data_IF_721776141777
#
_entry.id   IF_721776141777
#
_cell.length_a   1.000
_cell.length_b   1.000
_cell.length_c   1.000
_cell.angle_alpha   90.00
_cell.angle_beta   90.00
_cell.angle_gamma   90.00
#
_symmetry.space_group_name_H-M   'P 1'
#
loop_
_entity.id
_entity.type
_entity.pdbx_description
1 polymer ?
#
# COMPACT_ATOMS: atom_id res chain seq x y z
N UNK A 1 -7.51 -21.62 -6.72
CA UNK A 1 -6.82 -20.71 -6.17
C UNK A 1 -6.49 -19.12 -7.08
N UNK A 2 -7.06 -19.28 -8.37
CA UNK A 2 -6.81 -18.68 -9.53
C UNK A 2 -7.52 -17.44 -9.08
N UNK A 3 -9.51 -17.31 -8.87
CA UNK A 3 -10.15 -16.69 -8.66
C UNK A 3 -9.68 -16.13 -7.26
N UNK A 4 -9.31 -16.65 -5.90
CA UNK A 4 -9.08 -15.95 -5.12
C UNK A 4 -7.50 -15.00 -5.26
N UNK A 5 -6.76 -15.25 -6.06
CA UNK A 5 -5.66 -14.28 -6.46
C UNK A 5 -6.06 -13.41 -7.14
N UNK A 6 -7.06 -13.34 -8.19
CA UNK A 6 -7.90 -12.20 -8.71
C UNK A 6 -8.47 -11.40 -8.12
N UNK A 7 -9.49 -11.80 -6.94
CA UNK A 7 -10.07 -11.06 -5.93
C UNK A 7 -9.22 -10.67 -4.97
N UNK A 8 -8.00 -11.01 -4.86
CA UNK A 8 -7.50 -9.96 -3.83
C UNK A 8 -6.58 -9.05 -4.50
N UNK A 9 -5.81 -9.40 -5.96
CA UNK A 9 -5.58 -8.08 -6.89
C UNK A 9 -6.13 -7.14 -6.99
N UNK A 10 -8.09 -7.26 -7.43
CA UNK A 10 -8.61 -6.00 -7.54
C UNK A 10 -9.11 -5.48 -6.65
N UNK A 11 -9.75 -6.73 -5.00
CA UNK A 11 -9.47 -6.14 -3.86
C UNK A 11 -8.00 -5.15 -3.25
N UNK A 12 -7.55 -5.30 -3.24
CA UNK A 12 -6.51 -4.47 -3.00
C UNK A 12 -6.01 -3.38 -3.86
N UNK A 13 -6.28 -3.16 -4.96
CA UNK A 13 -5.95 -2.53 -5.94
C UNK A 13 -6.97 -1.19 -5.75
N UNK A 14 -8.28 -1.61 -5.04
CA UNK A 14 -8.87 -0.91 -4.85
C UNK A 14 -8.80 -0.02 -3.70
N UNK A 15 -8.69 -0.75 -2.71
CA UNK A 15 -8.66 -0.47 -1.45
C UNK A 15 -7.05 0.54 -1.21
N UNK A 16 -6.06 0.29 -2.17
CA UNK A 16 -5.01 0.88 -1.93
C UNK A 16 -5.27 2.39 -2.76
N UNK A 17 -5.43 2.23 -3.94
CA UNK A 17 -6.18 3.70 -4.69
C UNK A 17 -6.90 4.41 -3.64
N UNK A 18 -8.11 4.10 -2.85
CA UNK A 18 -8.98 4.99 -2.23
C UNK A 18 -8.34 5.35 -1.32
N UNK A 19 -7.50 4.38 -0.25
CA UNK A 19 -7.08 5.28 1.12
C UNK A 19 -5.49 5.58 0.93
N UNK A 20 -4.85 5.41 0.11
CA UNK A 20 -3.24 5.89 -0.29
C UNK A 20 -3.01 6.64 -1.26
N UNK A 21 -3.12 6.09 -2.13
CA UNK A 21 -3.00 6.41 -4.05
C UNK A 21 -3.39 7.55 -3.92
N UNK A 22 -4.71 7.48 -4.04
CA UNK A 22 -5.46 8.65 -4.59
C UNK A 22 -5.54 10.09 -3.70
N UNK A 23 -5.64 9.87 -2.42
CA UNK A 23 -4.88 10.70 -1.16
C UNK A 23 -4.02 11.38 -1.02
N UNK A 24 -2.67 10.29 -1.65
CA UNK A 24 -1.73 11.38 -1.44
C UNK A 24 -1.07 11.71 -3.00
N UNK A 25 -1.65 11.18 -4.21
CA UNK A 25 -1.07 11.97 -4.78
C UNK A 25 -2.14 13.27 -5.41
N UNK A 26 -3.21 13.27 -4.61
CA UNK A 26 -3.76 14.60 -5.11
C UNK A 26 -3.74 15.22 -3.94
N UNK A 27 -3.95 15.07 -3.00
CA UNK A 27 -4.29 16.38 -1.53
C UNK A 27 -3.18 15.49 -0.22
N UNK A 28 -1.95 15.52 -0.59
CA UNK A 28 -1.44 14.31 0.65
C UNK A 28 -1.30 15.34 2.11
N UNK A 29 -1.16 16.62 2.27
CA UNK A 29 -1.05 17.26 3.25
C UNK A 29 -2.66 17.07 3.92
N UNK A 30 -3.70 17.52 3.06
CA UNK A 30 -5.01 17.35 3.50
C UNK A 30 -5.49 15.87 4.14
N UNK A 31 -4.81 14.44 3.44
CA UNK A 31 -4.70 13.30 3.95
C UNK A 31 -4.32 13.31 5.47
N UNK A 32 -2.73 13.78 5.17
CA UNK A 32 -2.33 13.40 6.79
C UNK A 32 -2.75 14.24 7.46
N UNK A 33 -3.32 15.64 7.67
CA UNK A 33 -4.25 15.93 8.99
C UNK A 33 -5.35 14.81 9.47
N UNK A 34 -6.04 14.53 8.38
CA UNK A 34 -6.95 13.52 8.61
C UNK A 34 -6.96 12.18 9.35
N UNK A 35 -5.76 11.33 9.54
CA UNK A 35 -5.66 10.01 9.94
C UNK A 35 -4.27 10.92 11.15
N UNK A 36 -4.57 12.19 11.38
CA UNK A 36 -3.90 12.56 12.78
C UNK A 36 -2.55 12.90 12.61
N UNK A 37 -1.64 13.37 11.43
CA UNK A 37 -0.82 13.64 11.75
C UNK A 37 -0.08 15.52 11.81
N UNK A 38 0.64 15.66 12.38
CA UNK A 38 0.79 17.05 12.98
C UNK A 38 1.98 17.53 11.69
N UNK A 39 1.09 18.63 10.57
CA UNK A 39 1.51 19.14 9.43
C UNK A 39 2.41 19.77 9.19
N UNK A 40 3.86 19.63 8.61
CA UNK A 40 5.24 20.32 8.83
C UNK A 40 5.07 21.69 8.51
N UNK A 41 6.00 22.35 9.10
CA UNK A 41 6.08 23.58 8.37
C UNK A 41 6.89 23.72 6.82
N UNK A 42 7.67 22.77 6.51
CA UNK A 42 8.31 22.56 4.98
C UNK A 42 7.22 21.76 4.75
N UNK A 43 5.80 22.50 3.93
CA UNK A 43 4.94 21.95 3.03
C UNK A 43 5.02 21.01 1.94
N UNK A 44 5.97 22.40 0.83
CA UNK A 44 6.96 21.80 -0.33
C UNK A 44 7.13 20.68 -0.33
N UNK A 45 8.27 20.16 0.54
CA UNK A 45 8.96 19.07 0.14
C UNK A 45 7.70 17.80 0.58
N UNK A 46 7.08 17.55 1.68
CA UNK A 46 6.04 16.91 2.31
C UNK A 46 5.22 16.45 1.08
N UNK A 47 4.36 17.45 0.18
CA UNK A 47 3.69 17.15 -0.61
C UNK A 47 4.18 16.73 -1.95
N UNK A 48 5.57 17.46 -2.16
CA UNK A 48 6.39 16.57 -3.19
C UNK A 48 6.46 15.34 -2.93
N UNK A 49 7.06 14.42 -1.48
CA UNK A 49 7.53 13.06 -1.63
C UNK A 49 6.12 12.26 -1.52
N UNK A 50 4.80 13.09 -0.43
CA UNK A 50 3.56 12.23 -0.69
C UNK A 50 2.87 11.78 -2.34
N UNK A 51 3.42 13.16 -2.86
CA UNK A 51 2.70 12.86 -4.35
C UNK A 51 3.23 11.92 -5.06
N UNK A 52 4.75 11.89 -4.70
CA UNK A 52 6.09 10.58 -5.44
C UNK A 52 4.97 9.38 -5.27
N UNK A 53 5.21 8.99 -3.92
CA UNK A 53 4.16 8.05 -3.02
C UNK A 53 3.07 7.64 -3.79
N UNK A 54 2.07 8.67 -3.82
CA UNK A 54 0.85 8.35 -4.57
C UNK A 54 1.31 7.57 -6.22
N UNK A 55 2.13 8.46 -6.77
CA UNK A 55 2.31 7.77 -7.83
C UNK A 55 2.78 6.19 -8.17
N UNK A 56 3.61 6.21 -7.56
CA UNK A 56 4.08 4.99 -7.25
C UNK A 56 3.05 3.48 -6.89
N UNK A 57 2.10 3.97 -5.82
CA UNK A 57 1.28 3.47 -5.72
C UNK A 57 -0.14 3.20 -6.60
N UNK A 58 -0.65 4.20 -7.14
CA UNK A 58 -1.19 4.71 -8.55
C UNK A 58 -0.62 3.23 -9.37
N UNK A 59 0.51 3.38 -10.03
CA UNK A 59 0.93 2.84 -10.76
C UNK A 59 1.06 1.11 -10.43
N UNK A 60 1.05 0.55 -9.26
CA UNK A 60 0.88 -0.53 -9.04
C UNK A 60 -0.19 -0.59 -9.03
N UNK A 61 -1.71 0.28 -8.44
CA UNK A 61 -2.81 -0.19 -8.66
C UNK A 61 -3.25 -0.68 -9.87
N UNK A 62 -2.69 0.14 -11.09
CA UNK A 62 -3.16 -0.15 -12.56
C UNK A 62 -2.51 -1.14 -12.64
N UNK A 63 -1.62 -1.65 -12.85
CA UNK A 63 -0.38 -3.23 -12.90
C UNK A 63 -1.38 -3.96 -12.00
N UNK A 64 -2.07 -4.15 -11.41
CA UNK A 64 -2.50 -4.87 -10.36
C UNK A 64 -3.83 -5.58 -11.19
N UNK A 65 -4.77 -4.17 -11.72
CA UNK A 65 -5.83 -4.53 -12.26
C UNK A 65 -5.93 -5.20 -13.77
N UNK A 66 -4.77 -5.31 -13.49
CA UNK A 66 -4.11 -5.65 -15.21
C UNK A 66 -3.72 -7.28 -15.14
N UNK A 67 -3.12 -7.10 -13.93
CA UNK A 67 -2.76 -8.87 -13.97
C UNK A 67 -3.84 -9.40 -13.15
N UNK A 68 -4.76 -9.21 -12.76
CA UNK A 68 -6.28 -9.85 -12.17
C UNK A 68 -6.45 -10.87 -13.11
N UNK A 69 -6.59 -10.45 -14.49
CA UNK A 69 -6.99 -11.18 -15.38
C UNK A 69 -6.35 -12.90 -15.94
N UNK A 70 -4.82 -12.97 -15.53
CA UNK A 70 -3.93 -13.60 -15.45
C UNK A 70 -2.98 -13.87 -14.33
N UNK A 71 -3.32 -13.77 -13.16
CA UNK A 71 -2.67 -13.47 -11.71
C UNK A 71 -0.94 -14.75 -12.01
N UNK A 72 -1.51 -15.66 -12.81
CA UNK A 72 0.07 -16.96 -12.64
C UNK A 72 0.97 -16.09 -13.81
N UNK A 73 0.44 -15.76 -15.08
CA UNK A 73 1.65 -14.80 -16.02
C UNK A 73 1.86 -13.60 -14.96
N UNK A 74 1.24 -13.05 -14.13
CA UNK A 74 1.61 -11.68 -13.21
C UNK A 74 1.95 -12.11 -11.53
N UNK A 75 2.41 -13.23 -11.55
CA UNK A 75 2.89 -13.78 -10.07
C UNK A 75 4.23 -12.77 -9.08
N UNK A 76 4.50 -12.02 -10.01
CA UNK A 76 5.84 -11.22 -9.55
C UNK A 76 5.19 -10.16 -9.06
N UNK A 77 3.85 -10.30 -8.85
CA UNK A 77 3.37 -9.11 -8.69
C UNK A 77 2.44 -8.85 -6.97
N UNK A 78 2.03 -10.56 -6.56
CA UNK A 78 2.51 -11.11 -5.58
C UNK A 78 3.60 -11.10 -4.66
N UNK A 79 4.87 -11.34 -5.08
CA UNK A 79 6.21 -11.08 -4.55
C UNK A 79 6.80 -9.57 -3.78
N UNK A 80 5.99 -8.55 -4.89
CA UNK A 80 6.00 -7.47 -4.78
C UNK A 80 4.99 -6.83 -3.81
N UNK A 81 4.08 -7.67 -3.61
CA UNK A 81 3.17 -7.17 -2.63
C UNK A 81 3.97 -7.41 -1.18
N UNK A 82 4.23 -8.51 -1.48
CA UNK A 82 4.80 -9.43 -0.31
C UNK A 82 5.98 -8.77 -0.16
N UNK A 83 7.02 -8.15 -0.66
CA UNK A 83 8.51 -7.53 -0.41
C UNK A 83 8.00 -5.90 0.45
N UNK A 84 7.02 -5.33 -0.17
CA UNK A 84 6.09 -3.64 0.09
C UNK A 84 5.68 -4.28 1.18
N UNK A 85 4.66 -4.50 1.57
CA UNK A 85 4.26 -5.32 3.03
C UNK A 85 5.10 -5.44 4.12
N UNK A 86 6.47 -6.54 3.55
CA UNK A 86 7.13 -6.19 5.19
C UNK A 86 7.92 -5.37 5.22
N UNK A 87 8.62 -4.41 4.04
CA UNK A 87 9.49 -3.18 4.24
C UNK A 87 8.53 -2.41 5.17
N UNK A 88 6.77 -1.81 4.71
CA UNK A 88 6.25 -1.52 5.27
C UNK A 88 6.14 -1.63 6.75
N UNK A 89 5.77 -2.84 7.26
CA UNK A 89 5.99 -3.27 8.77
C UNK A 89 7.15 -2.76 9.48
N UNK A 90 8.37 -2.69 8.92
CA UNK A 90 9.44 -2.47 9.22
C UNK A 90 9.66 -0.59 9.33
N UNK A 91 8.84 0.07 8.74
CA UNK A 91 8.76 1.70 8.22
C UNK A 91 7.87 2.04 9.88
N UNK A 92 6.53 1.10 9.83
CA UNK A 92 5.41 1.57 10.74
C UNK A 92 6.14 1.11 12.44
N UNK A 93 6.87 -0.17 12.31
CA UNK A 93 7.65 -0.36 13.48
C UNK A 93 8.62 0.89 14.08
N UNK A 94 9.27 1.03 12.94
CA UNK A 94 10.56 2.27 13.39
C UNK A 94 9.67 3.32 13.54
N UNK A 95 8.11 3.79 13.67
CA UNK A 95 7.90 5.09 13.36
C UNK A 95 6.91 5.20 15.00
N UNK A 96 6.59 3.69 15.39
CA UNK A 96 5.58 3.48 16.62
C UNK A 96 7.15 3.68 17.60
N UNK A 97 8.22 2.71 17.96
CA UNK A 97 9.31 2.98 18.46
C UNK A 97 9.56 4.55 18.83
N UNK A 98 10.18 5.04 17.71
CA UNK A 98 10.44 6.28 17.94
C UNK A 98 9.11 7.42 18.22
N UNK A 99 8.03 7.16 18.26
CA UNK A 99 6.71 7.60 18.63
C UNK A 99 6.28 9.00 17.75
N UNK A 100 6.65 8.75 16.56
CA UNK A 100 6.49 10.02 15.33
C UNK A 100 5.49 9.87 14.53
N UNK A 101 4.56 8.78 14.49
CA UNK A 101 3.32 8.74 13.98
C UNK A 101 2.41 8.65 14.90
N UNK A 102 1.16 9.02 14.25
CA UNK A 102 -0.34 8.88 14.78
C UNK A 102 -0.74 7.58 15.14
N UNK A 103 -1.46 6.96 16.19
CA UNK A 103 -2.13 6.16 16.03
C UNK A 103 -2.59 5.43 15.32
N UNK A 104 -2.90 5.91 14.33
CA UNK A 104 -4.11 5.62 13.04
C UNK A 104 -2.66 4.68 12.07
N UNK A 105 -1.32 5.46 12.16
CA UNK A 105 -0.59 4.56 11.06
C UNK A 105 0.20 3.06 12.62
N UNK A 106 -0.82 3.07 13.45
CA UNK A 106 0.32 1.89 13.85
C UNK A 106 -0.84 0.46 13.82
N UNK A 107 -2.28 0.75 13.56
CA UNK A 107 -2.63 -0.34 12.58
C UNK A 107 -2.30 -0.52 10.79
N UNK A 108 -1.57 0.50 10.74
CA UNK A 108 -0.55 0.15 9.48
C UNK A 108 0.53 -0.79 9.55
N UNK A 109 0.91 -1.65 10.45
CA UNK A 109 1.60 -2.75 10.76
C UNK A 109 0.73 -3.61 10.99
N UNK A 110 -0.24 -4.26 10.87
CA UNK A 110 -0.94 -4.85 11.16
C UNK A 110 -1.64 -4.93 9.79
N UNK A 111 -2.32 -4.08 9.05
CA UNK A 111 -2.63 -3.75 7.71
C UNK A 111 -1.56 -4.63 6.83
N UNK A 112 -0.46 -3.88 6.85
CA UNK A 112 0.72 -4.84 6.17
C UNK A 112 1.53 -6.01 6.09
N UNK A 113 1.54 -6.09 7.51
CA UNK A 113 1.65 -7.90 8.03
C UNK A 113 0.81 -9.01 7.19
N UNK A 114 -0.60 -8.14 7.83
CA UNK A 114 -1.45 -9.06 7.18
C UNK A 114 -1.55 -9.06 5.51
N UNK A 115 -1.54 -7.95 4.60
CA UNK A 115 -1.16 -7.60 3.20
C UNK A 115 0.21 -8.58 2.55
N UNK A 116 1.18 -8.87 3.46
CA UNK A 116 2.20 -9.53 3.18
C UNK A 116 2.30 -11.13 2.90
N UNK A 117 1.43 -11.46 4.36
CA UNK A 117 0.95 -12.93 4.71
C UNK A 117 -0.40 -13.24 3.29
N UNK A 118 -1.58 -12.25 2.78
CA UNK A 118 -2.14 -12.59 2.01
C UNK A 118 -1.85 -12.67 0.34
N UNK A 119 -0.74 -12.24 0.29
CA UNK A 119 0.31 -12.43 -0.60
C UNK A 119 0.82 -13.63 -0.94
N UNK A 120 1.48 -14.34 -0.27
CA UNK A 120 1.98 -15.42 0.31
C UNK A 120 0.79 -16.18 0.13
N UNK A 121 -0.33 -16.35 1.04
CA UNK A 121 -1.18 -17.42 0.90
C UNK A 121 -1.82 -17.56 -0.33
N UNK A 122 -2.30 -16.37 -0.93
CA UNK A 122 -3.27 -16.41 -2.37
C UNK A 122 -2.23 -16.43 -3.50
N UNK A 123 -0.76 -16.65 -3.22
CA UNK A 123 -0.26 -16.74 -4.24
C UNK A 123 -0.54 -17.91 -5.58
N UNK A 124 -0.36 -17.51 -6.71
CA UNK A 124 -0.78 -18.02 -7.90
C UNK A 124 -0.13 -19.35 -8.41
N UNK A 125 -0.97 -20.41 -8.63
CA UNK A 125 -0.70 -21.85 -8.77
C UNK A 125 -1.31 -21.04 -10.51
N UNK A 126 0.00 -22.85 -11.14
CA UNK A 126 -0.61 -23.19 -12.51
C UNK A 126 -1.86 -23.28 -12.90
N UNK A 127 -2.32 -22.96 -13.72
CA UNK A 127 -3.72 -22.62 -14.35
C UNK A 127 -3.90 -24.79 -14.75
#
# INVERSE_FOLDING_TARGET
>A
MHTLSAVFLVGGAVFFAALFGIPLLVAPMSWAKRVGWKIPEERALANYLGRSLGGVIMAIVVVALQAARDPWQNRILFDLTFWIGLFMVVVHAYGWIRKNQPVVEHLEIFLYGGLSVLSWLLYPNPP
#
